data_IF_399365396862
#
_entry.id   IF_399365396862
#
_cell.length_a   1.000
_cell.length_b   1.000
_cell.length_c   1.000
_cell.angle_alpha   90.00
_cell.angle_beta   90.00
_cell.angle_gamma   90.00
#
_symmetry.space_group_name_H-M   'P 1'
#
loop_
_entity.id
_entity.type
_entity.pdbx_description
1 polymer ?
#
# COMPACT_ATOMS: atom_id res chain seq x y z
N UNK A 1 6.06 1.22 7.83
CA UNK A 1 4.86 -0.08 7.03
C UNK A 1 4.09 0.45 6.48
N UNK A 2 3.54 -0.36 5.07
CA UNK A 2 1.77 -0.20 3.97
C UNK A 2 1.34 -0.98 4.61
N UNK A 3 0.43 -1.04 4.91
CA UNK A 3 -0.86 -2.39 4.71
C UNK A 3 -1.60 -2.09 3.64
N UNK A 4 -2.07 -2.57 2.81
CA UNK A 4 -3.18 -2.48 1.73
C UNK A 4 -4.66 -3.62 2.78
N UNK A 5 -5.77 -2.94 2.11
CA UNK A 5 -6.99 -3.81 2.61
C UNK A 5 -8.21 -3.51 1.47
N UNK A 6 -8.71 -4.95 1.38
CA UNK A 6 -10.26 -4.85 0.55
C UNK A 6 -10.83 -3.50 1.22
N UNK A 7 -12.20 -3.67 0.28
CA UNK A 7 -13.45 -2.98 1.19
C UNK A 7 -14.39 -3.54 2.05
N UNK A 8 -13.79 -4.84 2.47
CA UNK A 8 -14.51 -5.40 3.91
C UNK A 8 -13.21 -5.16 4.76
N UNK A 9 -11.73 -4.67 5.03
CA UNK A 9 -11.19 -3.76 5.59
C UNK A 9 -9.68 -5.74 5.94
N UNK A 10 -10.11 -6.83 5.17
CA UNK A 10 -9.28 -7.58 5.22
C UNK A 10 -8.28 -7.16 4.80
N UNK A 11 -6.66 -7.36 5.13
CA UNK A 11 -5.21 -7.04 4.64
C UNK A 11 -5.40 -8.32 3.34
N UNK A 12 -4.99 -7.75 1.99
CA UNK A 12 -4.74 -8.48 1.00
C UNK A 12 -3.15 -8.59 0.79
N UNK A 13 -2.73 -7.19 0.74
CA UNK A 13 -0.87 -6.83 0.95
C UNK A 13 0.03 -6.49 1.76
N UNK A 14 1.18 -6.18 2.06
CA UNK A 14 1.48 -5.61 3.21
C UNK A 14 3.11 -5.26 2.85
N UNK A 15 3.70 -3.69 2.47
CA UNK A 15 4.84 -3.32 1.96
C UNK A 15 5.80 -3.02 3.09
N UNK A 16 6.55 -3.85 3.44
CA UNK A 16 7.40 -3.80 4.70
C UNK A 16 8.88 -2.86 4.04
N UNK A 17 8.67 -1.58 4.33
CA UNK A 17 10.02 -0.01 4.04
C UNK A 17 10.74 -0.47 5.35
N UNK A 18 11.76 -0.42 4.52
CA UNK A 18 12.90 0.05 5.70
C UNK A 18 12.96 1.26 6.40
N UNK A 19 13.96 1.78 7.20
CA UNK A 19 13.83 3.34 7.46
C UNK A 19 13.92 4.48 6.83
N UNK A 20 12.96 5.20 6.49
CA UNK A 20 13.08 5.86 5.51
C UNK A 20 13.50 7.56 5.97
N UNK A 21 14.13 8.11 5.34
CA UNK A 21 14.22 9.84 5.66
C UNK A 21 13.07 10.73 5.41
N UNK A 22 12.92 11.78 6.37
CA UNK A 22 11.83 12.43 5.38
C UNK A 22 12.07 13.37 4.42
N UNK A 23 10.92 13.00 3.60
CA UNK A 23 11.12 13.76 2.08
C UNK A 23 9.81 13.10 1.46
N UNK A 24 10.33 13.99 -0.12
CA UNK A 24 8.81 13.14 -0.84
C UNK A 24 9.77 11.84 -1.60
N UNK A 25 8.93 11.11 -1.91
CA UNK A 25 9.05 9.86 -2.36
C UNK A 25 7.99 9.75 -3.90
N UNK A 26 8.21 10.59 -4.71
CA UNK A 26 7.09 10.24 -5.40
C UNK A 26 7.63 9.58 -6.91
N UNK A 27 8.80 9.32 -7.14
CA UNK A 27 9.53 8.34 -8.31
C UNK A 27 9.63 7.07 -8.00
N UNK A 28 8.99 5.92 -8.80
CA UNK A 28 8.99 4.86 -8.41
C UNK A 28 10.01 3.71 -7.92
N UNK A 29 10.94 4.48 -8.39
CA UNK A 29 12.23 3.84 -7.51
C UNK A 29 12.33 3.98 -6.01
N UNK A 30 12.03 5.21 -5.84
CA UNK A 30 12.20 5.74 -4.57
C UNK A 30 10.87 5.33 -3.25
N UNK A 31 9.58 5.26 -3.96
CA UNK A 31 8.44 5.54 -3.46
C UNK A 31 7.92 3.71 -3.33
N UNK A 32 7.39 3.79 -2.29
CA UNK A 32 6.88 2.43 -1.92
C UNK A 32 5.62 2.34 -3.41
N UNK A 33 5.79 1.22 -3.87
CA UNK A 33 5.16 0.82 -4.98
C UNK A 33 4.76 -0.63 -4.48
N UNK A 34 3.02 -0.79 -4.91
CA UNK A 34 2.42 -1.91 -5.17
C UNK A 34 1.98 -2.20 -6.11
N UNK A 35 2.46 -3.55 -6.65
CA UNK A 35 2.02 -4.13 -7.80
C UNK A 35 0.59 -4.71 -8.38
N UNK A 36 -0.20 -4.62 -6.89
CA UNK A 36 -1.47 -4.98 -7.22
C UNK A 36 -1.95 -6.58 -6.91
N UNK A 37 -0.40 -7.14 -6.22
CA UNK A 37 -0.31 -8.31 -6.22
C UNK A 37 -1.10 -8.97 -4.51
N UNK A 38 -1.55 -10.07 -4.32
CA UNK A 38 -2.24 -10.51 -2.71
C UNK A 38 -0.52 -10.95 -2.14
N UNK A 39 -0.88 -10.99 -0.99
CA UNK A 39 0.70 -11.80 -0.33
C UNK A 39 0.99 -13.05 -0.42
N UNK A 40 0.19 -13.71 -1.41
CA UNK A 40 -0.06 -15.10 -2.12
C UNK A 40 0.66 -14.83 -3.70
N UNK A 41 1.30 -13.41 -4.43
CA UNK A 41 1.11 -13.58 -5.47
C UNK A 41 0.50 -13.29 -6.60
N UNK A 42 -0.89 -13.46 -5.90
CA UNK A 42 -1.71 -13.43 -7.30
C UNK A 42 -2.40 -12.23 -7.59
N UNK A 43 -2.56 -11.98 -8.64
CA UNK A 43 -3.10 -10.82 -9.23
C UNK A 43 -4.70 -10.35 -8.49
N UNK A 44 -4.75 -9.45 -7.78
CA UNK A 44 -5.61 -8.64 -6.84
C UNK A 44 -7.04 -8.14 -8.44
N UNK A 45 -8.65 -7.90 -8.25
CA UNK A 45 -9.37 -7.86 -9.19
C UNK A 45 -9.31 -6.16 -9.23
N UNK A 46 -9.87 -5.73 -10.14
CA UNK A 46 -10.00 -4.28 -10.47
C UNK A 46 -11.28 -4.03 -9.01
N UNK A 47 -10.92 -2.64 -8.77
CA UNK A 47 -11.99 -2.11 -7.65
C UNK A 47 -11.30 -1.16 -6.78
N UNK A 48 -11.61 -0.78 -5.51
CA UNK A 48 -11.80 0.01 -4.62
C UNK A 48 -10.24 -0.51 -3.34
N UNK A 49 -9.41 -0.28 -2.98
CA UNK A 49 -8.93 -0.75 -1.81
C UNK A 49 -8.26 0.24 -0.98
N UNK A 50 -7.70 0.25 0.22
CA UNK A 50 -7.57 1.11 1.03
C UNK A 50 -6.00 0.92 1.12
N UNK A 51 -4.99 1.71 1.42
CA UNK A 51 -3.91 1.64 2.34
C UNK A 51 -3.90 2.36 3.99
N UNK A 52 -2.80 1.93 4.22
CA UNK A 52 -2.41 2.50 5.81
C UNK A 52 -1.04 2.46 5.65
N UNK A 53 -0.71 3.82 5.89
CA UNK A 53 0.65 4.32 6.11
C UNK A 53 1.03 4.37 7.35
N UNK A 54 1.59 3.51 8.46
CA UNK A 54 2.16 3.85 9.73
C UNK A 54 3.88 4.03 10.10
N UNK A 55 4.38 4.75 10.69
CA UNK A 55 5.81 5.38 10.99
C UNK A 55 5.58 6.00 12.23
N UNK A 56 6.45 5.41 13.28
CA UNK A 56 6.63 5.75 14.17
C UNK A 56 5.02 6.45 15.07
N UNK A 57 4.90 7.68 15.09
CA UNK A 57 3.95 8.79 15.90
C UNK A 57 2.42 8.96 14.64
N UNK A 58 2.64 8.43 13.48
CA UNK A 58 1.79 8.76 12.51
C UNK A 58 1.24 7.63 11.72
N UNK A 59 -0.21 8.41 11.73
CA UNK A 59 -1.17 6.94 10.72
C UNK A 59 -2.06 7.54 9.59
N UNK A 60 -1.62 6.78 8.81
CA UNK A 60 -2.87 7.60 7.46
C UNK A 60 -3.45 6.37 6.72
N UNK A 61 -4.74 6.81 6.80
CA UNK A 61 -4.89 6.12 5.34
C UNK A 61 -5.90 6.74 4.30
N UNK A 62 -5.72 6.16 3.27
CA UNK A 62 -6.03 6.48 1.84
C UNK A 62 -6.75 5.35 0.98
N UNK A 63 -7.63 6.03 0.54
CA UNK A 63 -8.65 5.24 -0.94
C UNK A 63 -7.55 5.22 -2.28
N UNK A 64 -7.45 3.68 -2.64
CA UNK A 64 -6.85 3.36 -4.00
C UNK A 64 -7.54 2.89 -4.98
N UNK A 65 -8.21 3.02 -6.58
CA UNK A 65 -8.58 2.45 -7.22
C UNK A 65 -7.48 1.53 -8.09
N UNK A 66 -7.66 0.17 -8.47
CA UNK A 66 -7.24 -0.55 -9.57
C UNK A 66 -8.25 -0.44 -10.64
N UNK A 67 -7.63 -0.18 -11.50
CA UNK A 67 -8.77 -0.62 -12.52
C UNK A 67 -7.37 -1.21 -13.98
N UNK A 68 -7.92 -2.20 -14.43
CA UNK A 68 -7.29 -3.23 -15.92
C UNK A 68 -7.63 -2.35 -17.14
#
# INVERSE_FOLDING_TARGET
MISIYNINGVVVSCLKLSQQKAGNYLVRDMAAYWDGRSMNGELVSSGVYFYQIRANHFLASRKMVISK
#
